data_IF_367686429950
#
_entry.id   IF_367686429950
#
_cell.length_a   1.000
_cell.length_b   1.000
_cell.length_c   1.000
_cell.angle_alpha   90.00
_cell.angle_beta   90.00
_cell.angle_gamma   90.00
#
_symmetry.space_group_name_H-M   'P 1'
#
loop_
_entity.id
_entity.type
_entity.pdbx_description
1 polymer ?
#
# COMPACT_ATOMS: atom_id res chain seq x y z
N UNK A 1 2.45 -0.78 -18.74
CA UNK A 1 2.10 -0.90 -20.11
C UNK A 1 2.65 -0.14 -21.35
N UNK A 2 2.13 1.01 -21.07
CA UNK A 2 2.39 2.08 -22.37
C UNK A 2 3.87 2.48 -21.92
N UNK A 3 3.88 2.64 -20.38
CA UNK A 3 5.58 3.28 -20.64
C UNK A 3 6.67 2.37 -21.14
N UNK A 4 6.64 1.13 -21.03
CA UNK A 4 7.15 0.36 -21.44
C UNK A 4 7.24 0.15 -23.14
N UNK A 5 5.75 0.16 -23.74
CA UNK A 5 6.02 0.21 -25.23
C UNK A 5 6.59 1.53 -25.25
N UNK A 6 6.33 2.88 -25.39
CA UNK A 6 6.99 3.85 -25.55
C UNK A 6 8.34 3.92 -25.61
N UNK A 7 9.35 2.62 -24.28
CA UNK A 7 10.41 2.99 -24.26
C UNK A 7 11.42 2.02 -25.33
N UNK A 8 10.66 0.61 -25.78
CA UNK A 8 10.90 -0.25 -26.94
C UNK A 8 10.76 0.25 -27.94
N UNK A 9 9.78 1.14 -28.36
CA UNK A 9 9.07 1.47 -29.75
C UNK A 9 10.29 3.37 -30.07
N UNK A 10 9.41 3.80 -29.71
CA UNK A 10 9.73 5.24 -29.60
C UNK A 10 11.18 5.83 -29.12
N UNK A 11 12.05 5.50 -27.90
CA UNK A 11 12.53 6.00 -27.76
C UNK A 11 13.87 5.04 -27.78
N UNK A 12 13.85 3.69 -27.93
CA UNK A 12 14.63 2.71 -29.40
C UNK A 12 15.18 3.50 -30.17
N UNK A 13 13.98 3.84 -30.68
CA UNK A 13 14.05 4.15 -32.37
C UNK A 13 15.15 5.94 -32.02
N UNK A 14 14.48 6.73 -31.04
CA UNK A 14 15.81 7.66 -30.94
C UNK A 14 17.03 7.47 -30.57
N UNK A 15 17.17 6.69 -29.98
CA UNK A 15 18.74 5.83 -29.20
C UNK A 15 19.10 5.43 -30.74
N UNK A 16 18.26 4.66 -31.66
CA UNK A 16 19.04 4.22 -32.59
C UNK A 16 19.70 4.88 -33.67
N UNK A 17 19.01 6.33 -33.59
CA UNK A 17 18.84 7.25 -34.42
C UNK A 17 19.79 8.32 -33.61
N UNK A 18 20.26 8.37 -32.49
CA UNK A 18 21.17 8.92 -32.31
C UNK A 18 22.63 8.78 -32.26
N UNK A 19 22.31 7.49 -31.92
CA UNK A 19 23.96 6.90 -32.38
C UNK A 19 24.33 6.60 -33.73
N UNK A 20 23.70 6.35 -34.30
CA UNK A 20 24.26 6.29 -36.15
C UNK A 20 24.89 8.16 -36.20
N UNK A 21 24.07 9.53 -35.66
CA UNK A 21 24.28 10.25 -35.95
C UNK A 21 25.36 10.97 -34.78
N UNK A 22 25.94 9.71 -33.86
CA UNK A 22 27.47 9.93 -33.02
C UNK A 22 28.61 10.32 -33.87
N UNK A 23 28.43 9.11 -35.05
CA UNK A 23 29.45 8.72 -36.15
C UNK A 23 29.77 10.33 -36.58
N UNK A 24 28.70 10.84 -37.12
CA UNK A 24 28.94 11.97 -37.92
C UNK A 24 29.31 12.97 -37.06
N UNK A 25 29.22 13.48 -35.63
CA UNK A 25 29.13 14.51 -35.38
C UNK A 25 28.27 14.90 -34.09
N UNK A 26 27.42 13.82 -34.09
CA UNK A 26 26.19 13.99 -32.47
C UNK A 26 24.91 14.87 -34.07
N UNK A 27 23.81 15.03 -32.50
CA UNK A 27 22.31 15.34 -32.84
C UNK A 27 22.91 16.88 -33.13
N UNK A 28 23.82 17.32 -32.01
CA UNK A 28 24.41 19.04 -32.32
C UNK A 28 24.78 19.34 -33.96
N UNK A 29 25.04 18.53 -34.68
CA UNK A 29 26.30 18.79 -35.76
C UNK A 29 24.97 18.75 -36.99
N UNK A 30 23.96 18.99 -36.99
CA UNK A 30 22.88 19.11 -37.77
C UNK A 30 23.22 20.78 -38.23
N UNK A 31 23.51 21.60 -37.00
CA UNK A 31 23.99 23.14 -37.50
C UNK A 31 25.21 23.72 -37.53
N UNK A 32 25.92 22.86 -36.92
CA UNK A 32 27.74 23.10 -36.88
C UNK A 32 28.48 21.88 -37.56
N UNK A 33 29.01 21.89 -38.77
CA UNK A 33 30.04 20.59 -39.01
C UNK A 33 31.31 21.11 -38.38
N UNK A 34 31.30 20.26 -37.69
CA UNK A 34 32.08 19.85 -36.52
C UNK A 34 33.25 19.31 -37.51
N UNK A 35 34.33 19.72 -38.25
CA UNK A 35 35.13 18.93 -39.18
C UNK A 35 36.26 17.99 -38.42
N UNK A 36 35.41 16.78 -38.54
CA UNK A 36 36.42 15.26 -37.75
C UNK A 36 37.58 15.48 -38.15
N UNK A 37 38.38 15.41 -37.60
CA UNK A 37 40.12 15.26 -37.41
C UNK A 37 40.30 13.95 -37.69
N UNK A 38 40.46 13.29 -38.78
CA UNK A 38 41.02 12.14 -39.08
C UNK A 38 42.52 11.89 -38.26
N UNK A 39 42.68 10.97 -37.47
CA UNK A 39 43.81 10.41 -36.91
C UNK A 39 43.52 10.21 -35.93
N UNK A 40 43.32 8.91 -34.98
CA UNK A 40 44.17 7.98 -35.69
C UNK A 40 43.73 6.54 -34.96
N UNK A 41 44.09 5.36 -36.36
CA UNK A 41 44.21 3.90 -35.49
C UNK A 41 44.39 4.12 -34.34
N UNK A 42 43.46 2.91 -33.33
CA UNK A 42 44.24 2.25 -31.86
C UNK A 42 43.76 3.14 -30.93
N UNK A 43 42.73 2.73 -29.99
CA UNK A 43 41.69 1.58 -29.73
C UNK A 43 40.30 1.96 -29.63
N UNK A 44 39.81 1.02 -29.72
CA UNK A 44 38.34 1.22 -29.16
C UNK A 44 38.24 0.59 -27.68
N UNK A 45 39.02 0.99 -26.75
CA UNK A 45 38.89 0.70 -25.37
C UNK A 45 37.63 1.57 -25.49
N UNK A 46 36.56 0.61 -25.17
CA UNK A 46 35.15 0.96 -24.34
C UNK A 46 35.64 1.67 -23.13
N UNK A 47 34.96 2.80 -23.51
CA UNK A 47 35.60 4.18 -22.39
C UNK A 47 34.30 4.09 -21.62
N UNK A 48 34.54 2.84 -20.49
CA UNK A 48 33.44 2.69 -19.60
C UNK A 48 33.05 3.65 -18.49
N UNK A 49 32.38 4.29 -18.57
CA UNK A 49 31.90 5.56 -17.49
C UNK A 49 32.72 5.22 -16.30
N UNK A 50 32.82 6.28 -15.63
CA UNK A 50 33.37 6.26 -14.23
C UNK A 50 32.69 5.39 -13.21
N UNK A 51 31.32 5.12 -13.13
CA UNK A 51 30.30 4.83 -12.08
C UNK A 51 30.87 2.95 -12.21
N UNK A 52 30.62 2.25 -14.01
CA UNK A 52 30.97 0.77 -13.89
C UNK A 52 32.31 0.43 -13.51
N UNK A 53 33.48 1.10 -13.92
CA UNK A 53 34.22 0.89 -13.15
C UNK A 53 34.30 1.20 -12.26
N UNK A 54 33.92 2.29 -11.14
CA UNK A 54 34.14 1.71 -9.44
C UNK A 54 32.84 0.54 -9.06
N UNK A 55 31.95 0.29 -9.69
CA UNK A 55 30.81 -0.67 -9.50
C UNK A 55 31.56 -2.33 -9.99
N UNK A 56 32.47 -2.33 -10.81
CA UNK A 56 32.75 -3.46 -11.39
C UNK A 56 34.10 -3.59 -10.69
N UNK A 57 35.13 -3.06 -10.29
CA UNK A 57 36.70 -2.48 -9.82
C UNK A 57 36.70 -2.86 -7.82
N UNK A 58 35.85 -2.17 -7.50
CA UNK A 58 35.62 -1.93 -6.39
C UNK A 58 34.70 -2.23 -5.64
N UNK A 59 32.97 -1.89 -5.97
CA UNK A 59 32.37 -2.35 -5.55
C UNK A 59 31.78 -3.94 -5.11
N UNK A 60 31.88 -4.39 -6.31
CA UNK A 60 31.46 -5.88 -6.52
C UNK A 60 32.88 -7.16 -5.93
N UNK A 61 33.83 -6.60 -5.90
CA UNK A 61 34.76 -7.44 -5.45
C UNK A 61 34.89 -7.31 -3.34
N UNK A 62 34.12 -5.99 -3.19
CA UNK A 62 34.08 -5.76 -1.50
C UNK A 62 32.88 -6.65 -1.70
N UNK A 63 31.55 -6.28 -1.81
CA UNK A 63 30.15 -7.81 -1.30
C UNK A 63 30.30 -8.77 -2.22
N UNK A 64 31.15 -9.28 -2.87
CA UNK A 64 31.53 -11.02 -2.60
C UNK A 64 32.52 -11.79 -2.03
N UNK A 65 33.34 -10.57 -1.49
CA UNK A 65 33.96 -11.72 -0.18
C UNK A 65 32.91 -12.69 0.67
N UNK A 66 33.43 -13.52 1.03
CA UNK A 66 33.18 -14.66 1.58
C UNK A 66 32.40 -14.03 3.13
N UNK A 67 33.15 -13.22 3.74
CA UNK A 67 32.99 -12.58 5.37
C UNK A 67 32.12 -11.44 4.94
N UNK A 68 32.31 -11.13 4.24
CA UNK A 68 31.27 -9.63 3.77
C UNK A 68 29.94 -10.39 3.28
N UNK A 69 29.81 -10.96 2.53
CA UNK A 69 28.77 -11.98 2.26
C UNK A 69 27.57 -12.64 3.74
N UNK A 70 28.32 -13.63 4.25
CA UNK A 70 28.10 -13.90 5.45
C UNK A 70 27.36 -13.04 6.60
N UNK A 71 28.25 -11.47 6.39
CA UNK A 71 27.45 -10.25 7.65
C UNK A 71 26.27 -9.81 6.72
N UNK A 72 26.29 -10.02 5.08
CA UNK A 72 25.34 -9.30 4.55
C UNK A 72 23.76 -10.18 4.91
N UNK A 73 24.01 -11.34 4.75
CA UNK A 73 23.20 -12.45 5.51
C UNK A 73 22.86 -12.38 6.45
N UNK A 74 23.31 -11.67 7.51
CA UNK A 74 22.99 -12.06 8.57
C UNK A 74 22.19 -10.43 9.21
N UNK A 75 22.47 -9.56 8.51
CA UNK A 75 21.69 -8.08 8.82
C UNK A 75 20.78 -8.05 7.89
N UNK A 76 20.19 -8.63 6.73
CA UNK A 76 19.20 -9.43 6.05
C UNK A 76 18.33 -9.72 6.93
N UNK A 77 18.92 -11.02 7.94
CA UNK A 77 17.79 -11.46 8.42
C UNK A 77 17.11 -10.73 9.59
N UNK A 78 18.14 -10.10 10.23
CA UNK A 78 17.80 -9.19 11.23
C UNK A 78 16.69 -8.43 10.76
N UNK A 79 16.80 -7.47 9.58
CA UNK A 79 16.36 -6.75 9.14
C UNK A 79 14.84 -7.22 8.70
N UNK A 80 14.76 -8.73 7.97
CA UNK A 80 13.52 -9.21 7.93
C UNK A 80 12.68 -9.43 8.85
N UNK A 81 13.17 -9.73 10.49
CA UNK A 81 12.62 -10.12 11.21
C UNK A 81 12.32 -9.31 11.88
N UNK A 82 12.77 -7.92 12.16
CA UNK A 82 12.27 -6.99 12.66
C UNK A 82 10.89 -6.42 11.83
N UNK A 83 11.58 -6.44 10.12
CA UNK A 83 9.91 -6.09 9.65
C UNK A 83 8.94 -6.72 9.54
N UNK A 84 9.23 -8.07 9.83
CA UNK A 84 8.02 -9.09 10.49
C UNK A 84 7.18 -8.56 11.49
N UNK A 85 8.00 -8.40 12.50
CA UNK A 85 7.75 -7.59 13.91
C UNK A 85 6.79 -6.70 13.72
N UNK A 86 7.01 -5.52 12.54
CA UNK A 86 6.69 -4.33 12.47
C UNK A 86 4.85 -4.91 11.53
N UNK A 87 5.08 -5.38 10.66
CA UNK A 87 3.91 -5.89 10.16
C UNK A 87 2.83 -6.80 10.92
N UNK A 88 3.54 -7.38 12.44
CA UNK A 88 2.15 -7.68 13.44
C UNK A 88 2.15 -6.41 14.34
N UNK A 89 3.21 -5.98 14.86
CA UNK A 89 2.78 -4.82 15.86
C UNK A 89 1.93 -3.71 15.20
N UNK A 90 1.83 -3.56 13.96
CA UNK A 90 1.29 -2.71 12.76
C UNK A 90 -0.14 -2.61 12.87
N UNK A 91 -1.33 -1.17 14.24
CA UNK A 91 -2.43 -1.45 14.33
C UNK A 91 -3.37 -0.68 13.54
N UNK A 92 -4.23 -1.56 12.83
CA UNK A 92 -5.10 -1.15 11.69
C UNK A 92 -6.21 0.00 12.50
N UNK A 93 -5.93 1.02 12.21
CA UNK A 93 -6.49 2.07 12.65
C UNK A 93 -7.10 3.11 11.78
N UNK A 94 -8.66 3.03 11.09
CA UNK A 94 -9.02 3.82 10.04
C UNK A 94 -9.83 4.84 10.68
N UNK A 95 -9.19 5.70 11.53
CA UNK A 95 -9.62 7.17 12.25
C UNK A 95 -10.28 7.78 11.08
N UNK A 96 -11.75 8.52 10.99
CA UNK A 96 -11.75 9.46 10.25
C UNK A 96 -10.88 10.93 10.32
N UNK A 97 -10.31 10.97 11.54
CA UNK A 97 -9.39 12.16 11.76
C UNK A 97 -8.32 11.79 10.63
N UNK A 98 -7.45 11.16 10.26
CA UNK A 98 -6.31 10.88 9.27
C UNK A 98 -6.45 10.94 7.91
N UNK A 99 -7.90 11.25 7.79
CA UNK A 99 -8.32 11.74 6.47
C UNK A 99 -8.48 12.95 5.98
N UNK A 100 -9.00 13.96 7.23
CA UNK A 100 -8.98 15.39 6.87
C UNK A 100 -7.86 16.13 7.68
N UNK A 101 -7.68 17.39 6.81
CA UNK A 101 -6.22 18.08 6.90
C UNK A 101 -6.21 18.81 8.01
N UNK A 102 -5.40 18.66 8.82
CA UNK A 102 -4.76 19.29 9.87
C UNK A 102 -5.52 20.47 10.18
N UNK A 103 -5.50 21.87 9.76
CA UNK A 103 -5.85 22.78 9.82
C UNK A 103 -7.74 22.82 9.61
N UNK A 104 -8.29 21.83 9.65
CA UNK A 104 -9.55 21.91 8.90
C UNK A 104 -10.43 22.32 10.31
N UNK A 105 -11.10 22.92 10.14
CA UNK A 105 -12.19 23.64 11.34
C UNK A 105 -13.35 22.49 12.13
N UNK A 106 -13.21 21.62 11.02
CA UNK A 106 -14.33 20.03 11.52
C UNK A 106 -13.75 19.05 12.63
N UNK A 107 -11.81 19.16 12.22
CA UNK A 107 -11.48 18.35 13.59
C UNK A 107 -11.76 18.04 14.88
N UNK A 108 -11.88 19.54 15.73
CA UNK A 108 -12.72 19.26 16.92
C UNK A 108 -13.73 18.36 17.19
N UNK A 109 -15.04 18.62 16.39
CA UNK A 109 -15.88 17.97 15.98
C UNK A 109 -15.92 16.39 15.83
N UNK A 110 -14.53 16.03 15.13
CA UNK A 110 -14.83 14.74 14.85
C UNK A 110 -13.90 14.10 16.15
N UNK A 111 -12.74 14.95 16.93
CA UNK A 111 -12.49 14.12 18.25
C UNK A 111 -13.60 14.36 19.17
N UNK A 112 -14.54 15.21 19.16
CA UNK A 112 -15.48 14.58 20.13
C UNK A 112 -16.39 13.85 20.13
N UNK A 113 -16.75 13.57 18.42
CA UNK A 113 -17.93 12.54 18.10
C UNK A 113 -17.10 11.44 18.40
N UNK A 114 -16.00 11.09 18.30
CA UNK A 114 -15.29 9.68 18.34
C UNK A 114 -15.16 9.57 19.66
N UNK A 115 -14.80 10.57 20.69
CA UNK A 115 -14.90 10.29 22.15
C UNK A 115 -16.61 10.10 22.88
N UNK A 116 -17.52 10.73 22.30
CA UNK A 116 -18.86 11.03 22.94
C UNK A 116 -19.48 9.86 22.51
N UNK A 117 -19.57 9.69 21.33
CA UNK A 117 -20.93 9.72 20.50
C UNK A 117 -20.72 8.13 20.06
N UNK A 118 -19.64 7.60 19.15
CA UNK A 118 -19.41 6.42 18.53
C UNK A 118 -18.64 5.34 19.72
N UNK A 119 -18.42 6.05 21.41
CA UNK A 119 -18.20 4.79 21.87
C UNK A 119 -19.32 4.36 22.83
N UNK A 120 -19.75 4.79 22.70
CA UNK A 120 -21.51 4.58 23.29
C UNK A 120 -22.94 4.56 22.31
N UNK A 121 -22.97 5.26 21.31
CA UNK A 121 -23.98 5.18 20.62
C UNK A 121 -24.06 4.22 19.13
N UNK A 122 -23.46 3.42 18.90
CA UNK A 122 -23.27 2.52 17.46
C UNK A 122 -24.64 1.48 17.80
N UNK A 123 -25.60 1.91 17.51
CA UNK A 123 -26.83 0.66 17.69
C UNK A 123 -26.77 -0.04 16.18
N UNK A 124 -26.47 -1.60 16.03
CA UNK A 124 -26.33 -2.57 14.97
C UNK A 124 -27.62 -2.75 14.58
N UNK A 125 -28.05 -2.84 13.53
CA UNK A 125 -29.41 -3.19 12.51
C UNK A 125 -29.30 -4.48 12.70
N UNK A 126 -29.80 -5.29 12.69
CA UNK A 126 -29.79 -7.06 12.19
C UNK A 126 -30.94 -6.68 11.24
N UNK A 127 -30.87 -7.51 10.25
CA UNK A 127 -31.74 -7.73 9.07
C UNK A 127 -32.01 -9.35 9.41
N UNK A 128 -33.10 -10.12 9.25
CA UNK A 128 -33.16 -11.29 9.00
C UNK A 128 -34.22 -11.69 7.86
N UNK A 129 -33.09 -12.62 6.59
CA UNK A 129 -33.76 -12.43 5.37
C UNK A 129 -34.58 -13.21 5.25
N UNK A 130 -34.98 -14.47 6.39
CA UNK A 130 -36.02 -15.21 6.06
C UNK A 130 -36.85 -15.30 7.65
N UNK A 131 -37.75 -14.42 7.54
CA UNK A 131 -38.67 -14.04 8.79
C UNK A 131 -39.07 -15.54 9.01
N UNK A 132 -39.29 -16.16 10.59
CA UNK A 132 -40.25 -16.74 11.11
C UNK A 132 -41.89 -16.78 11.10
N UNK A 133 -41.91 -17.78 11.32
CA UNK A 133 -43.74 -17.55 11.47
C UNK A 133 -43.85 -17.37 12.89
N UNK A 134 -44.08 -15.90 13.39
CA UNK A 134 -44.32 -15.35 14.60
C UNK A 134 -46.04 -15.89 15.31
N UNK A 135 -46.89 -16.53 14.38
CA UNK A 135 -48.10 -16.65 14.97
C UNK A 135 -48.09 -18.15 15.76
N UNK A 136 -46.67 -18.76 15.72
CA UNK A 136 -45.87 -19.97 16.42
C UNK A 136 -45.64 -19.44 17.66
N UNK A 137 -45.64 -20.52 19.14
CA UNK A 137 -45.07 -19.87 20.20
C UNK A 137 -43.41 -19.93 20.15
N UNK A 138 -43.37 -21.22 19.46
CA UNK A 138 -41.94 -21.86 18.78
C UNK A 138 -40.76 -20.85 18.30
N UNK A 139 -41.53 -20.06 17.26
CA UNK A 139 -40.61 -19.13 16.34
C UNK A 139 -40.27 -18.08 17.38
N UNK A 140 -41.41 -17.95 17.98
CA UNK A 140 -41.32 -16.64 18.69
C UNK A 140 -40.15 -16.70 19.85
N UNK A 141 -40.04 -17.86 20.57
CA UNK A 141 -38.89 -17.75 21.55
C UNK A 141 -37.47 -18.63 20.79
N UNK A 142 -36.98 -19.06 19.49
CA UNK A 142 -36.54 -18.58 19.01
C UNK A 142 -35.81 -17.66 18.57
N UNK A 143 -36.68 -16.80 17.99
CA UNK A 143 -36.69 -15.48 18.06
C UNK A 143 -36.38 -14.79 18.97
N UNK A 144 -36.29 -15.02 20.16
CA UNK A 144 -36.35 -14.39 21.72
C UNK A 144 -34.81 -14.75 22.14
N UNK A 145 -34.50 -16.07 21.93
CA UNK A 145 -33.57 -16.36 22.30
C UNK A 145 -32.32 -15.99 21.33
N UNK A 146 -32.55 -15.61 19.91
CA UNK A 146 -31.55 -15.17 18.98
C UNK A 146 -30.41 -13.49 19.53
N UNK A 147 -32.04 -12.90 19.90
CA UNK A 147 -32.25 -12.12 21.05
C UNK A 147 -31.47 -11.79 22.39
N UNK A 148 -31.40 -12.40 22.63
CA UNK A 148 -30.89 -13.05 23.90
C UNK A 148 -28.83 -13.35 23.86
N UNK A 149 -28.77 -13.95 22.75
CA UNK A 149 -27.46 -14.15 22.61
C UNK A 149 -26.57 -12.53 22.28
N UNK A 150 -27.57 -12.04 21.14
CA UNK A 150 -27.25 -10.89 20.92
C UNK A 150 -26.57 -9.72 21.75
N UNK A 151 -27.68 -9.41 22.79
CA UNK A 151 -27.73 -9.03 24.08
C UNK A 151 -26.31 -9.25 25.28
N UNK A 152 -26.37 -10.79 25.25
CA UNK A 152 -24.82 -11.34 26.76
C UNK A 152 -23.77 -10.99 25.23
N UNK A 153 -23.30 -10.32 24.59
CA UNK A 153 -22.12 -10.18 23.63
C UNK A 153 -20.91 -9.69 24.87
N UNK A 154 -19.68 -9.65 24.73
CA UNK A 154 -18.83 -8.73 25.61
C UNK A 154 -18.62 -7.63 25.52
N UNK A 155 -19.44 -7.21 24.11
CA UNK A 155 -19.65 -5.62 24.66
C UNK A 155 -21.06 -5.13 23.92
N UNK A 156 -22.17 -6.03 24.39
CA UNK A 156 -23.40 -5.24 23.85
C UNK A 156 -23.48 -4.39 25.72
N UNK A 157 -24.43 -3.39 25.69
CA UNK A 157 -25.25 -3.33 26.74
C UNK A 157 -26.08 -3.64 27.59
N UNK A 158 -26.77 -4.80 26.66
CA UNK A 158 -27.79 -5.65 26.84
C UNK A 158 -29.13 -5.03 26.50
N UNK A 159 -30.43 -5.78 27.20
CA UNK A 159 -31.45 -5.65 26.90
C UNK A 159 -32.36 -4.50 26.78
N UNK A 160 -31.36 -3.14 27.71
CA UNK A 160 -31.58 -1.52 27.92
C UNK A 160 -31.73 -0.78 26.11
N UNK A 161 -30.85 -1.61 25.34
CA UNK A 161 -30.41 -1.20 23.86
C UNK A 161 -31.14 -2.11 22.85
N UNK A 162 -32.26 -2.88 23.46
CA UNK A 162 -32.67 -3.54 22.42
C UNK A 162 -34.23 -3.16 21.98
N UNK A 163 -33.81 -3.05 20.63
CA UNK A 163 -35.63 -2.29 20.24
C UNK A 163 -36.18 -3.63 18.69
N UNK A 164 -37.25 -4.00 19.61
CA UNK A 164 -37.76 -4.84 18.67
C UNK A 164 -39.39 -5.33 19.48
N UNK A 165 -39.68 -4.92 18.25
CA UNK A 165 -41.03 -4.62 17.34
C UNK A 165 -42.28 -5.22 18.21
N UNK A 166 -42.39 -6.61 17.66
CA UNK A 166 -42.58 -7.64 18.54
C UNK A 166 -43.52 -7.97 19.80
N UNK A 167 -41.91 -7.55 20.92
CA UNK A 167 -42.37 -7.20 22.08
C UNK A 167 -43.26 -6.43 22.60
N UNK A 168 -42.94 -4.77 21.80
CA UNK A 168 -44.14 -3.89 22.27
C UNK A 168 -45.40 -3.94 21.59
N UNK A 169 -45.60 -4.66 20.41
CA UNK A 169 -46.69 -5.32 19.73
C UNK A 169 -47.94 -6.51 20.45
N UNK A 170 -47.30 -7.45 21.74
CA UNK A 170 -47.50 -8.36 22.60
C UNK A 170 -48.06 -7.70 23.69
N UNK A 171 -48.09 -6.24 23.64
CA UNK A 171 -48.71 -5.80 25.07
C UNK A 171 -49.62 -4.54 24.76
N UNK A 172 -49.85 -4.80 23.41
CA UNK A 172 -51.28 -4.02 23.38
C UNK A 172 -52.27 -5.21 22.56
#
# INVERSE_FOLDING_TARGET
MMDYLFQITFYASVMVYGGRKEVDGGLLACCYKLKSRKNTRNDHYMQQPYIHRWFGDIYAPFILRKDIRIISMIIFLIYASLAIYGCISISVDISPRKYIRDDSPIQPFINLADKYIWADNVMPVFHVMNPPDFRTVQARARMNELIYRLEHTTYSIGRVSTNFWLWEYQRF
#
